data_IF_924795477087
#
_entry.id   IF_924795477087
#
_cell.length_a   1.000
_cell.length_b   1.000
_cell.length_c   1.000
_cell.angle_alpha   90.00
_cell.angle_beta   90.00
_cell.angle_gamma   90.00
#
_symmetry.space_group_name_H-M   'P 1'
#
loop_
_entity.id
_entity.type
_entity.pdbx_description
1 polymer ?
#
# COMPACT_ATOMS: atom_id res chain seq x y z
N UNK A 1 0.38 17.88 2.68
CA UNK A 1 0.45 17.20 1.04
C UNK A 1 1.93 16.24 1.47
N UNK A 2 1.26 14.85 1.38
CA UNK A 2 2.57 14.23 1.74
C UNK A 2 2.59 13.59 0.54
N UNK A 3 4.06 13.12 0.14
CA UNK A 3 4.30 12.74 -0.96
C UNK A 3 4.68 11.12 -0.72
N UNK A 4 4.82 10.09 -1.28
CA UNK A 4 5.13 8.63 -0.92
C UNK A 4 6.45 8.28 -0.50
N UNK A 5 6.52 8.68 0.46
CA UNK A 5 8.08 9.24 1.15
C UNK A 5 7.68 8.65 3.06
N UNK A 6 6.99 7.78 2.80
CA UNK A 6 6.85 7.07 4.06
C UNK A 6 7.42 6.36 4.14
N UNK A 7 8.78 6.25 4.89
CA UNK A 7 9.67 4.93 4.84
C UNK A 7 9.35 4.04 6.23
N UNK A 8 7.93 4.09 6.53
CA UNK A 8 7.18 3.47 7.57
C UNK A 8 7.12 2.30 7.53
N UNK A 9 8.02 1.28 7.75
CA UNK A 9 7.40 -0.56 7.74
C UNK A 9 8.18 -1.05 6.29
N UNK A 10 8.49 -0.05 5.43
CA UNK A 10 9.19 -0.22 3.98
C UNK A 10 10.29 -1.18 4.24
N UNK A 11 11.26 -0.57 5.47
CA UNK A 11 12.34 -1.83 5.48
C UNK A 11 12.13 -2.92 6.01
N UNK A 12 10.81 -3.77 6.45
CA UNK A 12 10.70 -5.23 6.30
C UNK A 12 9.73 -5.58 5.34
N UNK A 13 9.65 -5.33 4.18
CA UNK A 13 8.88 -5.04 3.07
C UNK A 13 9.69 -5.96 1.65
N UNK A 14 9.05 -6.92 1.28
CA UNK A 14 9.70 -7.76 0.65
C UNK A 14 10.07 -7.30 -1.13
N UNK A 15 10.90 -6.12 -1.16
CA UNK A 15 11.20 -6.12 -2.66
C UNK A 15 9.94 -4.85 -3.26
N UNK A 16 9.76 -3.92 -2.38
CA UNK A 16 8.84 -3.03 -2.89
C UNK A 16 8.88 -2.08 -4.63
N UNK A 17 8.51 -1.72 -4.65
CA UNK A 17 8.60 -1.22 -6.31
C UNK A 17 7.72 -0.05 -6.42
N UNK A 18 7.56 1.30 -7.04
CA UNK A 18 7.34 2.25 -7.00
C UNK A 18 6.35 2.60 -8.79
N UNK A 19 5.67 2.84 -9.05
CA UNK A 19 4.82 3.32 -10.07
C UNK A 19 4.20 4.48 -9.80
N UNK A 20 4.53 5.42 -10.70
CA UNK A 20 3.95 6.94 -11.18
C UNK A 20 2.64 7.09 -12.13
N UNK A 21 1.79 7.26 -11.56
CA UNK A 21 0.61 7.08 -13.07
C UNK A 21 -0.42 8.33 -13.25
N UNK A 22 0.78 9.41 -14.14
CA UNK A 22 -0.01 10.90 -14.25
C UNK A 22 0.37 11.63 -12.60
N UNK A 23 -0.56 12.38 -12.16
CA UNK A 23 -0.25 12.50 -10.35
C UNK A 23 -0.84 11.55 -9.36
N UNK A 24 -0.45 10.29 -9.66
CA UNK A 24 -0.78 9.79 -8.46
C UNK A 24 0.28 8.81 -8.43
N UNK A 25 1.01 8.07 -7.49
CA UNK A 25 1.77 7.36 -6.72
C UNK A 25 1.43 6.15 -6.52
N UNK A 26 2.00 5.16 -6.98
CA UNK A 26 1.54 3.92 -6.35
C UNK A 26 2.78 2.79 -6.06
N UNK A 27 2.90 2.48 -4.47
CA UNK A 27 3.86 1.26 -4.59
C UNK A 27 3.47 0.25 -4.10
N UNK A 28 3.87 -0.84 -4.79
CA UNK A 28 3.27 -2.04 -4.87
C UNK A 28 4.38 -2.47 -3.84
N UNK A 29 4.00 -3.77 -3.14
CA UNK A 29 4.81 -4.54 -1.85
C UNK A 29 4.04 -5.59 -1.44
N UNK A 30 4.52 -6.64 -1.31
CA UNK A 30 4.16 -7.65 -0.64
C UNK A 30 3.91 -7.47 0.52
N UNK A 31 2.75 -8.29 1.17
CA UNK A 31 1.96 -7.79 2.30
C UNK A 31 3.03 -8.41 3.79
N UNK A 32 3.34 -7.47 3.97
CA UNK A 32 4.04 -8.31 5.91
C UNK A 32 3.41 -8.03 6.88
N UNK A 33 2.22 -7.62 7.24
CA UNK A 33 1.48 -7.91 8.37
C UNK A 33 1.02 -9.15 8.46
N UNK A 34 0.43 -9.78 9.75
CA UNK A 34 -0.01 -10.83 9.65
C UNK A 34 -1.76 -10.26 10.13
N UNK A 35 -2.69 -10.40 9.17
CA UNK A 35 -3.94 -10.19 8.92
C UNK A 35 -4.82 -10.74 9.33
N UNK A 36 -5.64 -11.22 10.37
CA UNK A 36 -6.62 -12.18 10.31
C UNK A 36 -8.19 -11.95 9.87
N UNK A 37 -8.87 -12.69 9.08
CA UNK A 37 -10.05 -12.84 8.69
C UNK A 37 -10.67 -13.87 8.43
N UNK A 38 -11.93 -13.15 8.70
CA UNK A 38 -13.63 -14.00 9.05
C UNK A 38 -13.75 -14.66 7.83
N UNK A 39 -13.18 -14.10 6.68
CA UNK A 39 -13.33 -14.85 5.24
C UNK A 39 -12.71 -14.28 4.53
N UNK A 40 -11.79 -15.17 3.32
CA UNK A 40 -10.76 -14.44 2.54
C UNK A 40 -11.02 -14.11 1.48
N UNK A 41 -10.36 -12.46 1.85
CA UNK A 41 -10.83 -11.23 0.64
C UNK A 41 -10.16 -11.38 0.04
N UNK A 42 -10.65 -11.06 -1.69
CA UNK A 42 -9.90 -11.17 -2.83
C UNK A 42 -9.06 -9.71 -3.03
N UNK A 43 -9.97 -9.09 -2.05
CA UNK A 43 -9.75 -7.23 -2.17
C UNK A 43 -10.14 -6.83 -1.27
N UNK A 44 -9.28 -5.71 -0.33
CA UNK A 44 -9.70 -5.40 0.74
C UNK A 44 -9.16 -3.75 0.70
N UNK A 45 -10.01 -2.95 0.85
CA UNK A 45 -9.43 -1.19 1.06
C UNK A 45 -9.08 -0.91 2.56
N UNK A 46 -8.65 -0.28 2.74
CA UNK A 46 -8.18 0.46 3.70
C UNK A 46 -7.43 1.52 3.98
N UNK A 47 -7.97 2.22 5.06
CA UNK A 47 -7.27 3.71 5.00
C UNK A 47 -5.53 3.77 5.40
N UNK A 48 -5.02 4.36 4.46
CA UNK A 48 -3.35 4.49 4.57
C UNK A 48 -2.83 5.09 5.68
N UNK A 49 -1.61 4.64 6.34
CA UNK A 49 -1.52 5.59 7.84
C UNK A 49 -1.25 7.44 7.58
N UNK A 50 -1.04 7.56 6.52
CA UNK A 50 -0.77 8.94 6.34
C UNK A 50 -2.40 9.46 5.62
N UNK A 51 -2.58 10.84 6.20
CA UNK A 51 -3.99 11.61 4.91
C UNK A 51 -3.41 11.28 3.67
N UNK A 52 -4.64 10.52 2.86
CA UNK A 52 -4.28 10.87 1.37
C UNK A 52 -3.36 9.96 0.89
N UNK A 53 -3.40 9.16 1.76
CA UNK A 53 -3.04 7.28 1.43
C UNK A 53 -4.21 6.37 1.24
N UNK A 54 -4.28 6.01 0.36
CA UNK A 54 -5.24 4.43 0.46
C UNK A 54 -4.41 3.19 0.34
N UNK A 55 -4.51 2.45 1.20
CA UNK A 55 -4.17 1.24 0.76
C UNK A 55 -5.08 -0.19 0.68
N UNK A 56 -4.62 -0.96 -0.52
CA UNK A 56 -5.32 -2.15 -1.24
C UNK A 56 -4.65 -3.15 -1.07
N UNK A 57 -5.21 -4.41 -0.19
CA UNK A 57 -4.78 -5.71 -0.02
C UNK A 57 -5.28 -6.43 -1.57
N UNK A 58 -4.53 -6.82 -2.30
CA UNK A 58 -5.04 -7.72 -3.60
C UNK A 58 -4.61 -9.02 -3.18
N UNK A 59 -5.24 -10.23 -2.79
CA UNK A 59 -5.31 -11.64 -2.86
C UNK A 59 -4.45 -12.04 -1.53
N UNK A 60 -4.62 -11.34 -0.54
CA UNK A 60 -3.87 -11.04 0.35
C UNK A 60 -2.35 -11.39 0.42
N UNK A 61 -1.37 -11.11 -0.71
CA UNK A 61 -0.42 -11.21 -0.96
C UNK A 61 0.37 -9.70 -1.54
N UNK A 62 -0.49 -8.94 -2.23
CA UNK A 62 0.25 -7.83 -2.39
C UNK A 62 -0.51 -6.27 -2.08
N UNK A 63 0.24 -5.89 -1.31
CA UNK A 63 -0.37 -4.81 -0.85
C UNK A 63 -0.19 -3.21 -1.93
N UNK A 64 -1.23 -2.15 -2.18
CA UNK A 64 -1.06 -1.25 -2.96
C UNK A 64 -1.10 -0.20 -2.33
N UNK A 65 -0.27 0.92 -1.91
CA UNK A 65 -0.52 1.70 -1.75
C UNK A 65 -0.73 3.06 -2.29
N UNK A 66 -1.63 3.64 -2.68
CA UNK A 66 -1.69 5.01 -3.72
C UNK A 66 -1.17 6.33 -2.86
N UNK A 67 -0.84 7.37 -3.51
CA UNK A 67 -0.69 8.14 -3.08
C UNK A 67 -1.12 9.14 -3.89
N UNK A 68 -1.22 10.78 -3.64
CA UNK A 68 -1.52 12.00 -4.97
C UNK A 68 -0.10 12.07 -5.17
N UNK A 69 0.25 11.83 -6.46
CA UNK A 69 1.91 12.51 -6.64
C UNK A 69 1.92 13.75 -6.96
N UNK A 70 3.08 14.51 -5.93
CA UNK A 70 3.48 15.89 -6.01
C UNK A 70 3.52 15.89 -8.04
#
# INVERSE_FOLDING_TARGET
MTTLNSNFGMEYAPTPFMLRLGRREVLVTRDFRKRYYAVNPVIECDTGVEPGHVEVLLLRRWLLILSKAH
#
